data_IF_160301214158
#
_entry.id   IF_160301214158
#
_cell.length_a   1.000
_cell.length_b   1.000
_cell.length_c   1.000
_cell.angle_alpha   90.00
_cell.angle_beta   90.00
_cell.angle_gamma   90.00
#
_symmetry.space_group_name_H-M   'P 1'
#
loop_
_entity.id
_entity.type
_entity.pdbx_description
1 polymer ?
#
# COMPACT_ATOMS: atom_id res chain seq x y z
N UNK A 1 -15.50 -5.71 -2.86
CA UNK A 1 -15.49 -5.12 -4.46
C UNK A 1 -15.33 -3.34 -4.30
N UNK A 2 -16.14 -2.78 -3.69
CA UNK A 2 -16.56 -1.70 -3.70
C UNK A 2 -15.10 -1.06 -2.64
N UNK A 3 -14.37 -1.76 -1.63
CA UNK A 3 -13.04 -1.46 -0.73
C UNK A 3 -12.12 -1.79 -1.46
N UNK A 4 -12.13 -3.23 -2.65
CA UNK A 4 -11.14 -2.67 -3.80
C UNK A 4 -10.97 -1.21 -4.33
N UNK A 5 -11.99 -0.81 -4.64
CA UNK A 5 -11.95 0.46 -5.39
C UNK A 5 -11.45 1.86 -4.41
N UNK A 6 -11.43 1.49 -3.22
CA UNK A 6 -11.32 2.89 -2.46
C UNK A 6 -9.81 2.36 -2.11
N UNK A 7 -9.42 0.64 -1.69
CA UNK A 7 -8.12 0.88 -1.55
C UNK A 7 -7.31 1.20 -2.81
N UNK A 8 -7.68 1.18 -4.48
CA UNK A 8 -7.32 1.42 -5.86
C UNK A 8 -6.70 2.94 -5.17
N UNK A 9 -8.14 3.83 -5.36
CA UNK A 9 -8.02 4.90 -5.19
C UNK A 9 -6.90 5.52 -3.84
N UNK A 10 -7.27 5.27 -3.47
CA UNK A 10 -6.13 5.48 -1.79
C UNK A 10 -4.59 5.22 -2.22
N UNK A 11 -4.83 4.28 -2.37
CA UNK A 11 -2.79 3.75 -3.29
C UNK A 11 -2.34 4.15 -4.26
N UNK A 12 -3.26 4.55 -5.24
CA UNK A 12 -2.84 5.49 -6.12
C UNK A 12 -3.09 7.30 -5.94
N UNK A 13 -3.36 7.66 -4.63
CA UNK A 13 -3.00 8.72 -4.13
C UNK A 13 -1.63 8.74 -3.55
N UNK A 14 -1.37 7.87 -2.47
CA UNK A 14 -0.43 7.85 -1.54
C UNK A 14 1.31 7.80 -2.84
N UNK A 15 1.04 6.72 -4.23
CA UNK A 15 1.55 6.91 -4.84
C UNK A 15 2.42 8.09 -5.77
N UNK A 16 1.34 8.75 -5.93
CA UNK A 16 1.55 10.28 -6.49
C UNK A 16 2.24 11.01 -5.70
N UNK A 17 2.16 10.96 -4.44
CA UNK A 17 2.39 11.35 -3.15
C UNK A 17 3.57 11.08 -3.24
N UNK A 18 3.97 10.03 -3.05
CA UNK A 18 5.66 9.36 -2.97
C UNK A 18 6.55 10.01 -3.84
N UNK A 19 6.08 10.39 -5.84
CA UNK A 19 6.42 10.32 -6.56
C UNK A 19 6.80 11.97 -5.85
N UNK A 20 5.74 13.16 -5.67
CA UNK A 20 5.95 14.22 -5.45
C UNK A 20 7.08 14.72 -4.34
N UNK A 21 7.18 14.06 -3.54
CA UNK A 21 8.10 13.96 -2.27
C UNK A 21 9.81 13.59 -2.94
N UNK A 22 9.72 12.55 -4.18
CA UNK A 22 11.12 11.74 -4.26
C UNK A 22 11.48 12.85 -5.87
N UNK A 23 10.60 14.13 -6.12
CA UNK A 23 10.46 14.40 -7.60
C UNK A 23 11.54 16.02 -6.23
N UNK A 24 11.47 16.28 -4.76
CA UNK A 24 11.66 17.20 -4.11
C UNK A 24 11.33 18.40 -4.61
N UNK A 25 9.93 18.26 -5.21
CA UNK A 25 8.33 18.99 -5.58
C UNK A 25 8.21 20.14 -4.18
N UNK A 26 7.71 19.72 -2.93
CA UNK A 26 7.93 19.86 -1.71
C UNK A 26 9.08 20.62 -1.01
N UNK A 27 9.88 20.49 -1.07
CA UNK A 27 11.20 20.27 -0.43
C UNK A 27 11.56 19.50 0.66
N UNK A 28 11.00 18.35 0.74
CA UNK A 28 11.20 17.26 1.48
C UNK A 28 12.28 16.19 1.02
N UNK A 29 12.95 15.83 1.60
CA UNK A 29 13.97 15.03 0.91
C UNK A 29 13.91 13.53 1.49
N UNK A 30 12.92 13.34 1.56
CA UNK A 30 11.96 11.99 2.12
C UNK A 30 11.47 11.04 1.45
N UNK A 31 11.47 11.21 -0.18
CA UNK A 31 10.42 10.24 -0.82
C UNK A 31 12.00 9.69 -1.64
N UNK A 32 12.00 8.08 -1.67
CA UNK A 32 12.74 6.84 -3.00
C UNK A 32 11.67 6.81 -3.96
N UNK A 33 12.42 6.96 -4.85
CA UNK A 33 11.78 6.60 -6.13
C UNK A 33 11.19 5.19 -5.99
N UNK A 34 12.04 4.37 -5.46
CA UNK A 34 11.88 2.87 -4.91
C UNK A 34 10.36 2.77 -4.78
N UNK A 35 10.36 3.72 -2.99
CA UNK A 35 9.13 3.49 -2.36
C UNK A 35 7.92 3.57 -3.50
N UNK A 36 7.31 4.69 -4.25
CA UNK A 36 7.09 4.90 -5.33
C UNK A 36 6.30 3.85 -6.33
N UNK A 37 7.48 2.90 -6.53
CA UNK A 37 7.56 2.10 -7.70
C UNK A 37 6.18 0.90 -6.16
N UNK A 38 6.87 0.37 -5.37
CA UNK A 38 6.23 -0.44 -4.26
C UNK A 38 4.89 -0.12 -4.45
N UNK A 39 4.35 0.70 -3.92
CA UNK A 39 2.93 1.57 -3.90
C UNK A 39 2.14 1.35 -5.50
N UNK A 40 3.05 1.89 -6.42
CA UNK A 40 2.36 1.60 -7.54
C UNK A 40 2.10 -0.12 -7.84
N UNK A 41 3.47 -1.02 -7.78
CA UNK A 41 2.62 -2.62 -7.67
C UNK A 41 1.69 -2.73 -6.77
N UNK A 42 1.30 -2.20 -5.53
CA UNK A 42 0.53 -2.45 -4.31
C UNK A 42 -0.99 -2.23 -5.21
N UNK A 43 -0.99 -0.61 -5.93
CA UNK A 43 -2.15 -0.29 -6.51
C UNK A 43 -2.65 -0.91 -8.21
N UNK A 44 -1.53 -1.56 -8.51
CA UNK A 44 -1.86 -2.59 -9.69
C UNK A 44 -2.06 -3.85 -9.71
N UNK A 45 -1.75 -4.66 -8.59
CA UNK A 45 -2.42 -5.67 -7.75
C UNK A 45 -3.82 -5.96 -7.51
N UNK A 46 -4.17 -4.52 -6.98
CA UNK A 46 -5.94 -4.09 -6.81
C UNK A 46 -6.36 -3.75 -7.79
N UNK A 47 -5.74 -3.49 -9.16
CA UNK A 47 -6.38 -3.72 -9.77
C UNK A 47 -6.75 -4.14 -10.68
N UNK A 48 -5.96 -5.42 -10.86
CA UNK A 48 -6.06 -6.85 -11.38
C UNK A 48 -6.92 -7.79 -10.31
N UNK A 49 -6.97 -7.26 -9.39
CA UNK A 49 -8.06 -8.08 -8.81
C UNK A 49 -9.17 -7.68 -8.98
N UNK A 50 -9.24 -6.28 -9.22
CA UNK A 50 -10.75 -5.97 -9.36
C UNK A 50 -11.42 -6.60 -10.92
N UNK A 51 -10.18 -6.40 -11.69
CA UNK A 51 -10.52 -7.18 -13.30
C UNK A 51 -11.07 -8.11 -13.57
N UNK A 52 -9.95 -8.79 -12.52
CA UNK A 52 -10.24 -10.53 -12.60
C UNK A 52 -11.47 -11.18 -11.60
N UNK A 53 -12.19 -10.10 -10.78
CA UNK A 53 -12.85 -10.54 -10.08
C UNK A 53 -12.56 -11.56 -9.09
N UNK A 54 -11.73 -11.44 -8.28
CA UNK A 54 -10.62 -12.58 -7.37
C UNK A 54 -9.99 -12.14 -6.72
N UNK A 55 -10.79 -12.51 -5.34
CA UNK A 55 -10.47 -11.57 -3.91
C UNK A 55 -9.05 -11.89 -3.67
N UNK A 56 -8.98 -13.19 -3.79
CA UNK A 56 -6.91 -13.70 -3.46
C UNK A 56 -5.99 -12.60 -4.01
N UNK A 57 -6.42 -12.02 -5.25
CA UNK A 57 -4.97 -10.81 -5.21
C UNK A 57 -5.75 -9.36 -4.24
N UNK A 58 -6.78 -8.99 -3.87
CA UNK A 58 -7.04 -8.47 -2.91
C UNK A 58 -6.92 -8.67 -1.65
N UNK A 59 -6.53 -9.48 -1.75
CA UNK A 59 -5.71 -10.19 -0.09
C UNK A 59 -4.17 -9.99 0.04
N UNK A 60 -3.85 -10.45 -1.15
CA UNK A 60 -2.29 -10.72 -1.67
C UNK A 60 -1.62 -8.89 -1.54
N UNK A 61 -2.24 -8.25 -2.16
CA UNK A 61 -2.32 -7.11 -2.29
C UNK A 61 -2.07 -6.09 -0.68
N UNK A 62 -3.18 -6.31 -0.04
CA UNK A 62 -3.30 -6.00 0.99
C UNK A 62 -2.09 -6.45 2.16
N UNK A 63 -1.86 -7.90 2.21
CA UNK A 63 -0.68 -7.97 2.67
C UNK A 63 1.06 -7.55 2.19
N UNK A 64 0.73 -7.33 1.09
CA UNK A 64 1.86 -6.74 0.60
C UNK A 64 1.77 -5.54 1.34
N UNK A 65 0.76 -4.61 1.31
CA UNK A 65 0.94 -3.58 1.86
C UNK A 65 0.81 -2.98 3.52
N UNK A 66 0.94 -4.30 4.08
CA UNK A 66 1.29 -4.68 5.71
C UNK A 66 2.81 -4.51 5.78
N UNK A 67 3.20 -5.78 5.04
CA UNK A 67 4.64 -5.84 4.67
C UNK A 67 5.71 -4.51 4.98
N UNK A 68 5.10 -3.67 3.82
CA UNK A 68 5.46 -2.56 2.76
C UNK A 68 5.63 -1.21 4.02
N UNK A 69 4.23 -1.29 4.87
CA UNK A 69 4.09 -0.42 5.77
C UNK A 69 4.74 -0.59 7.32
N UNK A 70 5.05 -2.16 7.39
CA UNK A 70 6.10 -2.16 8.25
C UNK A 70 7.87 -1.96 8.49
N UNK A 71 8.02 -1.92 7.27
CA UNK A 71 9.33 -2.02 6.79
C UNK A 71 9.53 -0.54 6.66
N UNK A 72 8.55 0.16 5.99
CA UNK A 72 8.89 1.98 6.04
C UNK A 72 8.91 2.74 7.62
N UNK A 73 7.89 2.02 8.30
CA UNK A 73 8.05 2.19 9.68
C UNK A 73 9.14 2.05 10.48
N UNK A 74 10.03 0.76 10.24
CA UNK A 74 11.55 0.63 10.53
C UNK A 74 12.26 1.37 10.13
N UNK A 75 12.30 1.81 8.96
CA UNK A 75 13.39 2.81 8.22
C UNK A 75 13.22 4.11 8.28
N UNK A 76 11.59 4.49 8.58
CA UNK A 76 11.56 5.57 9.89
C UNK A 76 12.20 5.89 10.74
N UNK A 77 11.89 4.86 11.64
CA UNK A 77 12.66 4.68 12.92
C UNK A 77 14.24 4.73 12.96
N UNK A 78 14.89 3.87 11.89
CA UNK A 78 16.25 4.00 11.77
C UNK A 78 16.69 4.96 11.23
N UNK A 79 16.07 6.36 9.86
CA UNK A 79 16.84 6.92 9.51
C UNK A 79 16.28 8.30 9.32
N UNK A 80 14.71 8.37 9.73
CA UNK A 80 14.39 9.62 10.19
C UNK A 80 13.83 9.76 8.46
N UNK A 81 13.52 9.17 7.84
CA UNK A 81 13.58 9.18 6.25
C UNK A 81 11.77 8.31 6.55
N UNK A 82 11.07 9.52 6.08
CA UNK A 82 9.77 9.62 6.30
C UNK A 82 9.09 8.87 4.25
N UNK A 83 8.36 8.05 4.51
CA UNK A 83 7.65 7.59 3.20
C UNK A 83 6.49 7.58 3.32
N UNK A 84 5.44 7.65 2.32
CA UNK A 84 3.68 7.44 2.40
C UNK A 84 3.70 6.07 2.06
N UNK A 85 4.43 5.11 1.99
CA UNK A 85 4.42 3.31 2.33
C UNK A 85 4.25 3.05 3.76
N UNK A 86 4.02 4.00 4.86
CA UNK A 86 3.57 4.09 6.22
C UNK A 86 2.07 3.83 5.99
N UNK A 87 1.50 4.19 5.50
CA UNK A 87 -0.19 4.19 5.12
C UNK A 87 -0.30 3.22 4.65
N UNK A 88 0.34 1.96 4.18
CA UNK A 88 -0.23 0.42 3.86
C UNK A 88 -0.87 0.03 5.09
N UNK A 89 -0.80 0.08 6.18
CA UNK A 89 -1.76 -0.07 7.59
C UNK A 89 -3.05 -0.08 6.74
N UNK A 90 -3.48 0.44 6.60
CA UNK A 90 -4.85 1.12 6.42
C UNK A 90 -5.57 -0.31 5.78
N UNK A 91 -4.97 -1.13 5.23
CA UNK A 91 -5.09 -2.57 4.81
C UNK A 91 -5.59 -3.56 5.86
N UNK A 92 -4.92 -3.72 6.62
CA UNK A 92 -4.89 -4.25 8.00
C UNK A 92 -6.35 -4.73 8.45
N UNK A 93 -7.26 -4.06 8.55
CA UNK A 93 -8.86 -4.52 8.49
C UNK A 93 -9.67 -5.59 8.06
N UNK A 94 -8.82 -5.02 6.37
CA UNK A 94 -9.08 -6.57 5.69
C UNK A 94 -8.84 -7.93 5.60
N UNK A 95 -7.59 -7.35 5.58
CA UNK A 95 -6.67 -8.89 6.02
C UNK A 95 -7.35 -10.04 7.16
N UNK A 96 -7.40 -8.94 8.58
CA UNK A 96 -7.93 -9.89 10.05
C UNK A 96 -9.12 -10.26 9.33
N UNK A 97 -10.62 -9.67 8.76
CA UNK A 97 -11.41 -9.84 8.23
C UNK A 97 -11.22 -11.12 7.56
N UNK A 98 -10.53 -11.49 6.64
CA UNK A 98 -10.50 -12.14 5.38
C UNK A 98 -9.97 -13.98 6.32
N UNK A 99 -8.69 -13.21 6.74
CA UNK A 99 -8.17 -14.52 7.75
C UNK A 99 -9.21 -15.39 9.11
N UNK A 100 -9.83 -14.47 9.07
CA UNK A 100 -11.00 -14.76 10.40
C UNK A 100 -12.47 -15.72 9.50
N UNK A 101 -12.23 -15.53 8.51
CA UNK A 101 -13.31 -16.18 7.64
C UNK A 101 -13.14 -17.52 7.36
N UNK A 102 -11.54 -17.02 6.64
CA UNK A 102 -11.27 -18.57 6.33
C UNK A 102 -10.89 -19.93 7.80
N UNK A 103 -10.63 -18.99 8.74
CA UNK A 103 -10.48 -20.15 10.32
C UNK A 103 -12.00 -20.61 10.50
N UNK A 104 -12.93 -20.23 10.08
CA UNK A 104 -14.41 -20.71 10.37
C UNK A 104 -15.09 -21.80 9.26
N UNK A 105 -13.97 -22.06 8.07
CA UNK A 105 -14.25 -23.05 7.53
C UNK A 105 -13.55 -24.45 7.33
#
# INVERSE_FOLDING_TARGET
MVLAVAFIACFSLLTILEILSSLNLFGFEGGMIVNSFVLGTITATFLKGLIVKKNSYILVASLIALAFSALTIMVYLASESFSYGIFGFITAPYVVRELKNKKKV
#
